data_IF_270646234655
#
_entry.id   IF_270646234655
#
_cell.length_a   1.000
_cell.length_b   1.000
_cell.length_c   1.000
_cell.angle_alpha   90.00
_cell.angle_beta   90.00
_cell.angle_gamma   90.00
#
_symmetry.space_group_name_H-M   'P 1'
#
loop_
_entity.id
_entity.type
_entity.pdbx_description
1 polymer ?
#
# COMPACT_ATOMS: atom_id res chain seq x y z
N UNK A 1 49.33 -21.39 -41.10
CA UNK A 1 49.59 -20.52 -40.39
C UNK A 1 48.68 -19.83 -39.41
N UNK A 2 48.90 -19.34 -38.30
CA UNK A 2 49.92 -18.07 -37.86
C UNK A 2 49.92 -16.55 -38.39
N UNK A 3 49.64 -15.44 -37.99
CA UNK A 3 50.34 -15.33 -36.60
C UNK A 3 49.65 -14.32 -35.55
N UNK A 4 50.16 -14.61 -34.43
CA UNK A 4 49.97 -13.53 -33.45
C UNK A 4 50.39 -12.40 -33.31
N UNK A 5 49.91 -11.26 -32.74
CA UNK A 5 51.21 -10.03 -32.68
C UNK A 5 50.30 -9.54 -30.39
N UNK A 6 51.61 -9.28 -29.94
CA UNK A 6 52.04 -9.56 -29.08
C UNK A 6 53.04 -8.08 -28.73
N UNK A 7 52.56 -7.92 -27.07
CA UNK A 7 53.26 -6.98 -26.08
C UNK A 7 53.52 -5.10 -26.73
N UNK A 8 54.40 -4.07 -26.03
CA UNK A 8 54.41 -4.07 -24.38
C UNK A 8 53.97 -2.92 -23.87
N UNK A 9 54.00 -2.81 -22.99
CA UNK A 9 54.43 -1.82 -21.72
C UNK A 9 54.50 -0.61 -21.65
N UNK A 10 53.71 -0.15 -20.81
CA UNK A 10 54.16 1.27 -20.16
C UNK A 10 54.44 1.54 -18.48
N UNK A 11 55.59 1.35 -17.78
CA UNK A 11 55.28 1.32 -15.90
C UNK A 11 55.97 2.29 -15.40
N UNK A 12 55.69 3.41 -14.82
CA UNK A 12 56.78 4.04 -14.08
C UNK A 12 56.20 4.01 -12.21
N UNK A 13 56.70 4.29 -11.00
CA UNK A 13 56.69 4.41 -10.25
C UNK A 13 57.64 5.09 -9.32
N UNK A 14 57.21 6.24 -8.14
CA UNK A 14 58.18 6.43 -7.54
C UNK A 14 57.29 7.76 -6.81
N UNK A 15 56.72 7.56 -5.16
CA UNK A 15 57.31 7.12 -3.89
C UNK A 15 57.80 8.67 -3.57
N UNK A 16 56.93 9.17 -2.25
CA UNK A 16 57.34 10.16 -1.20
C UNK A 16 56.70 9.81 0.05
N UNK A 17 57.59 9.65 0.88
CA UNK A 17 57.61 8.92 2.65
C UNK A 17 58.25 9.78 3.57
N UNK A 18 57.98 9.65 4.74
CA UNK A 18 58.41 10.70 6.08
C UNK A 18 56.97 11.40 6.52
N UNK A 19 57.24 11.62 7.83
CA UNK A 19 57.83 10.64 8.90
C UNK A 19 56.19 11.01 10.36
N UNK A 20 56.23 9.88 10.70
CA UNK A 20 55.39 9.73 12.35
C UNK A 20 56.67 9.41 14.06
N UNK A 21 57.07 9.06 15.15
CA UNK A 21 55.29 10.04 15.20
C UNK A 21 55.56 10.66 16.74
N UNK A 22 54.99 10.60 17.83
CA UNK A 22 55.40 10.25 19.27
C UNK A 22 54.06 10.15 20.25
N UNK A 23 54.40 9.52 21.79
CA UNK A 23 53.38 9.38 22.23
C UNK A 23 54.13 8.53 23.55
N UNK A 24 53.92 8.28 24.75
CA UNK A 24 53.00 8.44 25.89
C UNK A 24 53.26 9.32 26.97
N UNK A 25 52.81 8.43 28.17
CA UNK A 25 51.33 8.33 28.90
C UNK A 25 50.91 8.79 30.10
N UNK A 26 49.90 8.94 31.17
CA UNK A 26 49.42 9.08 31.66
C UNK A 26 49.43 9.61 33.21
N UNK A 27 47.81 10.44 33.76
CA UNK A 27 47.89 10.50 35.21
C UNK A 27 46.54 10.15 35.71
N UNK A 28 46.39 10.05 36.69
CA UNK A 28 45.30 9.19 37.57
C UNK A 28 45.07 10.01 39.17
N UNK A 29 43.61 10.09 39.11
CA UNK A 29 43.11 9.80 40.02
C UNK A 29 41.46 10.25 40.78
N UNK A 30 40.95 9.22 41.43
CA UNK A 30 40.05 9.38 41.72
C UNK A 30 40.13 8.58 43.73
N UNK A 31 38.83 8.61 44.43
CA UNK A 31 37.24 8.94 44.22
C UNK A 31 37.94 10.54 45.54
N UNK A 32 36.95 10.17 46.24
CA UNK A 32 35.95 9.27 47.09
C UNK A 32 34.83 9.99 47.30
N UNK A 33 33.51 10.47 48.61
CA UNK A 33 32.53 10.72 48.62
C UNK A 33 31.62 11.44 49.74
N UNK A 34 30.08 11.12 49.21
CA UNK A 34 28.98 11.21 50.32
C UNK A 34 28.46 13.11 49.98
N UNK A 35 27.68 12.92 50.62
CA UNK A 35 26.38 12.59 51.32
C UNK A 35 25.22 12.76 51.01
N UNK A 36 24.00 11.88 51.26
CA UNK A 36 22.36 12.05 51.10
C UNK A 36 21.60 11.65 52.88
N UNK A 37 21.32 12.37 53.27
CA UNK A 37 19.43 12.17 54.10
C UNK A 37 18.72 12.42 53.52
N UNK A 38 17.09 11.37 53.78
CA UNK A 38 16.36 11.23 53.59
C UNK A 38 15.36 12.30 53.40
N UNK A 39 13.46 11.25 53.39
CA UNK A 39 12.76 12.23 53.33
C UNK A 39 11.87 12.25 54.71
N UNK A 40 10.96 13.38 54.56
CA UNK A 40 9.90 13.74 55.52
C UNK A 40 8.36 13.61 55.17
N UNK A 41 7.85 12.62 56.23
CA UNK A 41 6.55 11.58 55.75
C UNK A 41 5.47 12.55 56.33
N UNK A 42 4.38 12.55 55.83
CA UNK A 42 3.31 12.51 56.45
C UNK A 42 2.49 11.96 57.78
N UNK A 43 1.55 13.18 58.80
CA UNK A 43 0.27 12.99 59.22
C UNK A 43 -0.70 14.36 59.91
N UNK A 44 -1.34 14.34 59.84
CA UNK A 44 -2.51 13.65 59.59
C UNK A 44 -3.78 14.83 59.49
N UNK A 45 -5.02 14.51 59.06
CA UNK A 45 -6.52 14.92 58.32
C UNK A 45 -7.18 15.50 60.28
N UNK A 46 -7.71 16.58 60.12
CA UNK A 46 -9.37 16.15 60.62
C UNK A 46 -10.28 16.86 59.45
N UNK A 47 -11.78 15.84 60.05
CA UNK A 47 -12.86 16.84 59.32
C UNK A 47 -13.83 16.90 60.36
N UNK A 48 -14.87 17.75 60.59
CA UNK A 48 -15.91 17.50 59.50
C UNK A 48 -16.45 18.71 58.84
N UNK A 49 -18.06 18.63 58.02
CA UNK A 49 -19.17 18.14 58.59
C UNK A 49 -20.31 17.71 57.19
N UNK A 50 -21.39 17.43 57.11
CA UNK A 50 -21.92 16.94 56.30
C UNK A 50 -22.85 17.67 56.41
N UNK A 51 -23.62 18.38 55.56
CA UNK A 51 -25.32 18.52 55.38
C UNK A 51 -26.24 17.36 54.20
N UNK A 52 -27.54 17.72 53.97
CA UNK A 52 -28.40 16.19 53.64
C UNK A 52 -28.71 15.93 52.15
N UNK A 53 -29.13 14.54 51.86
CA UNK A 53 -29.33 14.36 50.50
C UNK A 53 -30.40 14.19 50.23
N UNK A 54 -31.16 15.06 49.20
CA UNK A 54 -32.25 15.39 48.71
C UNK A 54 -32.55 14.13 48.10
N UNK A 55 -33.90 13.08 48.37
CA UNK A 55 -34.73 12.25 48.09
C UNK A 55 -34.53 12.00 46.26
N UNK A 56 -33.99 10.87 45.66
CA UNK A 56 -34.38 9.68 44.40
C UNK A 56 -33.50 8.65 44.14
N UNK A 57 -33.03 8.17 45.17
CA UNK A 57 -32.36 6.37 44.87
C UNK A 57 -33.70 5.66 44.70
N UNK A 58 -33.57 4.80 42.93
CA UNK A 58 -33.90 3.60 42.44
C UNK A 58 -33.87 3.53 41.41
N UNK A 59 -33.33 3.06 40.06
CA UNK A 59 -32.10 2.07 40.40
C UNK A 59 -31.01 2.15 39.77
N UNK A 60 -30.15 1.19 40.46
CA UNK A 60 -28.95 1.39 39.41
C UNK A 60 -29.15 -0.37 38.89
N UNK A 61 -28.83 -0.65 37.52
CA UNK A 61 -28.16 -2.04 36.74
C UNK A 61 -27.86 -2.16 35.52
N UNK A 62 -26.73 -1.82 34.87
CA UNK A 62 -26.00 -2.14 33.88
C UNK A 62 -26.57 -1.26 32.46
N UNK A 63 -26.03 -0.86 31.46
CA UNK A 63 -25.89 -0.11 30.13
C UNK A 63 -25.11 1.07 29.22
N UNK A 64 -23.87 -0.03 29.70
CA UNK A 64 -22.49 1.07 28.97
C UNK A 64 -23.05 2.36 27.99
N UNK A 65 -23.14 3.55 28.48
CA UNK A 65 -22.89 4.54 28.36
C UNK A 65 -22.04 5.30 27.75
N UNK A 66 -20.91 4.79 27.40
CA UNK A 66 -19.09 5.30 26.97
C UNK A 66 -19.13 5.24 25.88
N UNK A 67 -19.37 5.30 24.88
CA UNK A 67 -18.68 5.22 23.29
C UNK A 67 -18.99 5.63 22.47
N UNK A 68 -20.00 6.61 22.52
CA UNK A 68 -20.84 7.84 21.54
C UNK A 68 -20.01 9.19 21.76
N UNK A 69 -19.17 9.45 22.69
CA UNK A 69 -18.59 10.96 22.42
C UNK A 69 -17.35 10.79 22.11
N UNK A 70 -16.51 9.64 21.84
CA UNK A 70 -15.71 9.52 20.96
C UNK A 70 -15.30 9.88 19.54
N UNK A 71 -16.70 9.47 18.73
CA UNK A 71 -16.36 9.39 17.02
C UNK A 71 -17.15 11.30 17.41
N UNK A 72 -17.72 11.81 17.77
CA UNK A 72 -17.73 13.22 17.53
C UNK A 72 -16.36 13.90 17.81
N UNK A 73 -15.61 13.94 18.21
CA UNK A 73 -14.02 14.83 18.11
C UNK A 73 -13.32 14.15 17.10
N UNK A 74 -13.57 13.17 16.14
CA UNK A 74 -13.04 12.89 15.13
C UNK A 74 -13.67 13.65 13.55
N UNK A 75 -14.56 13.84 14.03
CA UNK A 75 -15.55 14.57 12.93
C UNK A 75 -15.01 16.02 13.10
N UNK A 76 -14.50 16.60 14.07
CA UNK A 76 -14.23 18.05 14.28
C UNK A 76 -13.14 18.48 13.26
N UNK A 77 -12.16 17.79 12.71
CA UNK A 77 -11.18 17.67 12.29
C UNK A 77 -11.16 18.05 10.68
N UNK A 78 -11.44 17.71 9.96
CA UNK A 78 -11.97 17.80 8.55
C UNK A 78 -13.22 18.72 7.85
N UNK A 79 -13.17 19.98 8.84
CA UNK A 79 -14.11 21.76 8.69
C UNK A 79 -13.06 22.12 7.51
N UNK A 80 -12.04 21.79 7.17
CA UNK A 80 -11.50 23.32 6.11
C UNK A 80 -11.34 22.59 4.65
N UNK A 81 -12.14 21.81 4.21
CA UNK A 81 -12.23 21.74 2.76
C UNK A 81 -13.96 21.28 2.28
N UNK A 82 -14.40 22.45 1.68
CA UNK A 82 -15.14 22.12 0.33
C UNK A 82 -17.15 22.70 1.50
N UNK A 83 -17.82 23.51 1.57
CA UNK A 83 -18.92 23.97 1.55
C UNK A 83 -19.41 23.00 0.89
N UNK A 84 -20.61 22.42 1.22
CA UNK A 84 -21.57 22.01 0.70
C UNK A 84 -23.09 22.26 1.33
N UNK A 85 -24.10 23.21 0.78
CA UNK A 85 -25.34 23.63 0.99
C UNK A 85 -26.16 22.47 0.71
N UNK A 86 -26.73 21.67 2.13
CA UNK A 86 -27.98 20.66 2.20
C UNK A 86 -29.45 21.82 1.53
N UNK A 87 -30.01 21.25 0.83
CA UNK A 87 -31.10 21.19 0.60
C UNK A 87 -31.94 19.67 1.23
N UNK A 88 -33.05 20.06 1.26
CA UNK A 88 -34.00 18.92 2.15
C UNK A 88 -34.41 17.71 1.82
N UNK A 89 -34.93 16.47 2.32
CA UNK A 89 -35.55 15.40 1.43
C UNK A 89 -35.51 14.67 0.23
N UNK A 90 -35.63 13.43 -0.62
CA UNK A 90 -36.10 12.63 0.33
C UNK A 90 -35.41 11.16 0.28
N UNK A 91 -36.49 10.55 1.06
CA UNK A 91 -35.74 8.83 1.13
C UNK A 91 -34.99 8.11 -0.03
N UNK A 92 -33.87 7.61 0.07
CA UNK A 92 -33.62 6.04 0.06
C UNK A 92 -32.52 5.69 0.72
N UNK A 93 -31.95 4.41 1.51
CA UNK A 93 -31.00 3.72 2.09
C UNK A 93 -29.89 3.47 1.04
N UNK A 94 -29.53 4.56 0.62
CA UNK A 94 -27.69 4.43 -0.42
C UNK A 94 -26.59 4.48 0.45
N UNK A 95 -26.33 3.27 1.03
CA UNK A 95 -25.48 2.93 1.34
C UNK A 95 -23.75 2.98 0.51
N UNK A 96 -23.61 3.55 -0.15
CA UNK A 96 -22.60 3.75 -1.27
C UNK A 96 -21.54 4.47 -0.32
N UNK A 97 -20.55 3.63 0.29
CA UNK A 97 -19.03 3.96 0.30
C UNK A 97 -18.28 4.99 -0.58
N UNK A 98 -18.34 5.91 -0.65
CA UNK A 98 -17.61 6.83 -1.20
C UNK A 98 -16.43 6.78 -1.98
N UNK A 99 -16.47 6.29 -3.41
CA UNK A 99 -15.42 5.51 -4.26
C UNK A 99 -14.63 7.24 -4.57
N UNK A 100 -13.65 7.49 -3.88
CA UNK A 100 -12.37 8.26 -3.98
C UNK A 100 -11.80 8.25 -5.25
N UNK A 101 -11.86 8.57 -6.28
CA UNK A 101 -11.06 8.39 -7.47
C UNK A 101 -9.56 8.40 -6.97
N UNK A 102 -8.49 7.31 -7.55
CA UNK A 102 -7.56 7.12 -7.15
C UNK A 102 -6.51 8.52 -8.14
N UNK A 103 -6.27 9.10 -7.53
CA UNK A 103 -5.28 10.09 -8.21
C UNK A 103 -4.20 10.15 -8.96
N UNK A 104 -4.12 11.23 -10.31
CA UNK A 104 -3.35 10.67 -10.93
C UNK A 104 -1.55 11.22 -9.59
N UNK A 105 -0.95 10.85 -10.82
CA UNK A 105 0.54 10.66 -9.64
C UNK A 105 1.01 11.62 -8.76
N UNK A 106 0.74 11.37 -7.70
CA UNK A 106 1.83 12.28 -6.98
C UNK A 106 3.28 11.09 -6.13
N UNK A 107 4.22 11.58 -6.63
CA UNK A 107 5.71 10.52 -6.10
C UNK A 107 6.10 9.91 -4.76
N UNK A 108 6.21 9.42 -4.15
CA UNK A 108 6.65 8.95 -2.98
C UNK A 108 6.62 8.05 -1.89
N UNK A 109 7.36 7.07 -2.51
CA UNK A 109 7.59 6.28 -1.18
C UNK A 109 8.36 6.65 -0.08
N UNK A 110 7.19 6.52 0.82
CA UNK A 110 7.24 7.29 2.83
C UNK A 110 6.37 8.69 2.46
N UNK A 111 5.69 8.72 1.88
CA UNK A 111 4.44 10.11 1.49
C UNK A 111 3.15 9.60 2.01
N UNK A 112 2.56 8.18 2.04
CA UNK A 112 1.21 8.15 1.67
C UNK A 112 0.83 8.45 0.35
N UNK A 113 1.37 9.05 -0.47
CA UNK A 113 0.82 9.00 -1.94
C UNK A 113 0.35 7.31 -2.34
N UNK A 114 -0.94 7.17 -2.96
CA UNK A 114 -1.64 6.34 -3.76
C UNK A 114 -1.85 7.37 -4.93
N UNK A 115 -1.95 6.47 -6.02
CA UNK A 115 -2.20 7.01 -7.48
C UNK A 115 -1.80 5.91 -8.33
N UNK A 116 -1.89 6.13 -9.71
CA UNK A 116 -1.36 5.28 -10.92
C UNK A 116 -0.28 5.98 -11.37
N UNK A 117 0.50 5.74 -12.19
CA UNK A 117 1.27 5.94 -13.24
C UNK A 117 1.95 5.02 -14.21
N UNK A 118 2.85 5.63 -15.25
CA UNK A 118 3.26 6.96 -15.18
C UNK A 118 1.71 7.81 -16.35
N UNK A 119 2.00 9.30 -16.16
CA UNK A 119 1.23 9.40 -17.46
C UNK A 119 1.41 8.91 -18.64
N UNK A 120 0.22 8.45 -19.68
CA UNK A 120 0.32 7.64 -20.55
C UNK A 120 -0.33 8.04 -21.58
N UNK A 121 -0.33 7.66 -22.90
CA UNK A 121 -1.17 7.34 -24.15
C UNK A 121 -3.40 6.86 -23.26
N UNK A 122 -3.92 7.33 -23.53
CA UNK A 122 -5.10 6.49 -23.32
C UNK A 122 -6.22 6.82 -24.77
N UNK A 123 -6.89 5.66 -24.92
CA UNK A 123 -7.55 4.72 -25.67
C UNK A 123 -8.94 4.43 -25.58
N UNK A 124 -10.15 4.18 -25.93
CA UNK A 124 -11.00 3.31 -26.35
C UNK A 124 -11.23 2.45 -26.87
N UNK A 125 -12.18 1.37 -26.18
CA UNK A 125 -12.53 0.19 -27.07
C UNK A 125 -13.35 0.79 -28.33
N UNK A 126 -13.83 1.19 -28.93
CA UNK A 126 -13.93 2.13 -30.27
C UNK A 126 -12.32 1.92 -31.46
N UNK A 127 -11.37 2.62 -30.51
CA UNK A 127 -10.88 3.37 -30.95
C UNK A 127 -9.00 2.95 -29.89
N UNK A 128 -8.99 1.38 -29.92
CA UNK A 128 -7.79 0.71 -29.10
C UNK A 128 -6.40 0.96 -29.42
N UNK A 129 -5.58 0.53 -29.26
CA UNK A 129 -4.34 1.18 -28.91
C UNK A 129 -3.56 0.20 -30.29
N UNK A 130 -2.61 1.05 -31.00
CA UNK A 130 -2.08 0.03 -32.98
C UNK A 130 -0.91 -0.37 -31.93
N UNK A 131 -0.67 -0.24 -31.03
CA UNK A 131 0.52 -0.71 -29.67
C UNK A 131 0.13 -1.72 -28.50
N UNK A 132 1.43 -2.35 -28.52
CA UNK A 132 0.87 -3.42 -27.19
C UNK A 132 1.09 -2.48 -25.82
N UNK A 133 0.41 -2.54 -25.10
CA UNK A 133 0.39 -1.30 -23.86
C UNK A 133 -1.16 -1.90 -23.04
N UNK A 134 -0.22 -1.75 -21.38
CA UNK A 134 -1.17 -1.97 -20.53
C UNK A 134 -1.75 -1.41 -19.91
N UNK A 135 -3.14 -2.02 -20.22
CA UNK A 135 -4.39 -0.78 -18.52
C UNK A 135 -4.56 0.67 -19.08
N UNK A 136 -4.75 0.72 -20.45
CA UNK A 136 -5.24 1.76 -21.33
C UNK A 136 -6.12 2.44 -21.71
N UNK A 137 -7.30 1.56 -21.58
CA UNK A 137 -8.56 2.25 -22.12
C UNK A 137 -9.06 2.96 -21.05
N UNK A 138 -10.03 3.93 -21.80
CA UNK A 138 -10.50 4.90 -20.39
C UNK A 138 -11.87 4.72 -20.22
N UNK A 139 -12.63 3.75 -21.13
CA UNK A 139 -13.82 3.20 -21.10
C UNK A 139 -14.34 1.68 -20.88
N UNK A 140 -13.37 1.03 -20.33
CA UNK A 140 -13.77 -0.41 -19.58
C UNK A 140 -15.47 -0.81 -19.22
N UNK A 141 -16.26 -1.17 -19.90
CA UNK A 141 -17.43 -1.44 -19.43
C UNK A 141 -17.53 -2.09 -17.76
N UNK A 142 -16.89 -3.08 -17.43
CA UNK A 142 -16.75 -3.08 -16.39
C UNK A 142 -15.75 -2.85 -15.30
N UNK A 143 -14.53 -1.86 -15.13
CA UNK A 143 -13.51 -1.29 -14.68
C UNK A 143 -13.65 0.66 -14.64
N UNK A 144 -13.76 0.98 -15.77
CA UNK A 144 -13.72 2.42 -16.35
C UNK A 144 -12.64 2.98 -16.87
N UNK A 145 -11.72 3.18 -16.20
CA UNK A 145 -10.62 4.26 -16.39
C UNK A 145 -9.42 3.12 -15.87
N UNK A 146 -8.58 2.15 -16.71
CA UNK A 146 -7.89 1.07 -16.34
C UNK A 146 -6.39 1.83 -15.89
N UNK A 147 -6.50 3.12 -16.19
CA UNK A 147 -5.16 3.21 -15.06
C UNK A 147 -5.06 3.34 -13.78
N UNK A 148 -6.41 2.99 -13.53
CA UNK A 148 -6.50 2.47 -11.64
C UNK A 148 -6.88 1.24 -12.22
N UNK A 149 -6.26 0.14 -12.12
CA UNK A 149 -6.23 -1.08 -12.46
C UNK A 149 -6.10 -2.21 -10.98
N UNK A 150 -5.73 -1.65 -10.07
CA UNK A 150 -5.11 -2.04 -8.82
C UNK A 150 -6.80 -1.30 -7.47
N UNK A 151 -7.25 -2.30 -6.90
CA UNK A 151 -8.30 -2.20 -5.91
C UNK A 151 -7.99 -2.95 -5.16
N UNK A 152 -8.68 -2.36 -4.11
CA UNK A 152 -8.55 -3.50 -2.46
C UNK A 152 -9.72 -3.13 -2.02
N UNK A 153 -10.27 -4.05 -0.79
CA UNK A 153 -11.56 -4.23 0.11
C UNK A 153 -10.92 -5.31 1.38
N UNK A 154 -11.37 -5.25 2.44
CA UNK A 154 -11.72 -6.22 3.58
C UNK A 154 -11.62 -7.43 2.66
N UNK A 155 -10.94 -8.44 3.49
CA UNK A 155 -11.19 -9.34 2.38
C UNK A 155 -12.63 -10.76 3.23
N UNK A 156 -12.94 -11.48 2.19
CA UNK A 156 -13.93 -12.09 2.50
C UNK A 156 -15.49 -10.77 2.88
N UNK A 157 -15.79 -9.60 2.75
CA UNK A 157 -16.36 -8.84 2.97
C UNK A 157 -17.26 -8.27 2.00
N UNK A 158 -18.39 -8.27 2.36
CA UNK A 158 -19.97 -7.77 0.91
C UNK A 158 -19.89 -6.56 0.64
N UNK A 159 -18.45 -6.14 0.75
CA UNK A 159 -18.23 -4.55 -0.32
C UNK A 159 -17.55 -4.82 -1.16
N UNK A 160 -17.90 -3.88 -2.12
CA UNK A 160 -16.96 -2.87 -3.53
C UNK A 160 -15.51 -3.44 -3.35
N UNK A 161 -14.54 -3.68 -4.49
CA UNK A 161 -13.33 -3.09 -4.11
C UNK A 161 -13.59 -1.58 -4.51
N UNK A 162 -12.32 -0.44 -3.89
CA UNK A 162 -12.30 0.59 -3.84
C UNK A 162 -10.99 0.73 -4.16
N UNK A 163 -10.62 2.00 -4.31
CA UNK A 163 -8.80 2.57 -4.46
C UNK A 163 -8.09 3.23 -2.60
N UNK A 164 -9.29 3.28 -1.89
CA UNK A 164 -8.87 3.00 -0.56
C UNK A 164 -9.87 2.37 0.27
N UNK A 165 -9.47 1.55 1.12
CA UNK A 165 -10.13 0.77 2.41
C UNK A 165 -9.65 0.84 3.84
N UNK A 166 -10.93 1.16 4.05
CA UNK A 166 -10.57 1.27 6.25
C UNK A 166 -10.68 0.33 6.99
N UNK A 167 -9.47 0.40 7.65
CA UNK A 167 -9.29 -0.50 8.58
C UNK A 167 -9.59 -0.40 10.02
N UNK A 168 -9.86 -0.89 10.95
CA UNK A 168 -10.33 -0.57 12.50
C UNK A 168 -9.06 -1.38 13.88
N UNK A 169 -8.13 -2.70 13.26
CA UNK A 169 -7.58 -3.27 13.26
C UNK A 169 -6.89 -4.46 12.55
N UNK A 170 -6.22 -5.41 12.93
CA UNK A 170 -5.55 -6.46 12.22
C UNK A 170 -6.44 -7.26 11.30
N UNK A 171 -6.42 -7.12 10.21
CA UNK A 171 -7.35 -7.94 8.73
C UNK A 171 -6.65 -8.13 7.67
N UNK A 172 -7.15 -9.04 7.14
CA UNK A 172 -6.58 -9.67 5.92
C UNK A 172 -7.44 -8.64 4.85
N UNK A 173 -6.92 -7.72 3.66
CA UNK A 173 -7.66 -7.12 2.80
C UNK A 173 -7.34 -8.33 1.48
N UNK A 174 -8.12 -8.52 0.88
CA UNK A 174 -8.45 -8.80 -0.60
C UNK A 174 -7.92 -7.76 -1.80
N UNK A 175 -7.16 -7.76 -2.40
CA UNK A 175 -6.34 -7.17 -3.47
C UNK A 175 -6.94 -7.64 -5.17
N UNK A 176 -7.25 -6.34 -5.85
CA UNK A 176 -7.52 -7.32 -7.18
C UNK A 176 -6.71 -6.09 -8.16
N UNK A 177 -5.69 -7.10 -8.98
CA UNK A 177 -5.22 -6.20 -10.11
C UNK A 177 -5.66 -6.66 -11.59
N UNK A 178 -6.33 -6.09 -12.05
CA UNK A 178 -7.01 -5.34 -13.55
C UNK A 178 -5.54 -6.03 -14.36
N UNK A 179 -5.32 -6.55 -15.43
CA UNK A 179 -4.70 -6.88 -16.29
C UNK A 179 -4.89 -7.18 -17.47
N UNK A 180 -5.11 -6.08 -18.43
CA UNK A 180 -4.80 -5.84 -20.09
C UNK A 180 -4.01 -5.42 -20.86
N UNK A 181 -4.25 -5.74 -22.19
CA UNK A 181 -3.63 -5.18 -23.22
C UNK A 181 -4.00 -4.39 -24.09
N UNK A 182 -4.17 -3.32 -24.21
CA UNK A 182 -5.84 -2.10 -24.83
C UNK A 182 -5.68 -2.37 -26.45
N UNK A 183 -4.35 -3.21 -26.97
CA UNK A 183 -4.44 -3.06 -28.41
C UNK A 183 -5.49 -4.41 -28.80
N UNK A 184 -6.11 -4.39 -29.82
CA UNK A 184 -7.24 -5.38 -30.37
C UNK A 184 -6.01 -5.99 -31.45
N UNK A 185 -4.96 -5.63 -31.77
CA UNK A 185 -4.00 -6.48 -32.97
C UNK A 185 -3.57 -7.81 -32.31
N UNK A 186 -3.52 -8.87 -33.11
CA UNK A 186 -3.18 -10.34 -33.30
C UNK A 186 -1.38 -10.04 -32.92
N UNK A 187 -0.59 -9.15 -33.53
CA UNK A 187 0.94 -9.03 -33.09
C UNK A 187 1.19 -8.41 -32.41
N UNK A 188 0.43 -7.49 -32.04
CA UNK A 188 0.31 -6.42 -30.77
C UNK A 188 0.27 -7.18 -29.80
N UNK A 189 0.96 -8.47 -29.23
CA UNK A 189 1.11 -8.95 -27.82
C UNK A 189 2.14 -8.04 -27.35
N UNK A 190 1.57 -8.18 -25.71
CA UNK A 190 2.65 -7.65 -24.86
C UNK A 190 3.75 -9.07 -24.52
N UNK A 191 4.90 -9.01 -24.44
CA UNK A 191 5.64 -10.09 -24.00
C UNK A 191 6.66 -10.04 -22.91
N UNK A 192 7.30 -10.97 -22.01
CA UNK A 192 7.98 -10.63 -20.95
C UNK A 192 7.20 -10.35 -19.67
N UNK A 193 6.03 -10.12 -20.36
CA UNK A 193 5.39 -9.63 -18.67
C UNK A 193 4.92 -10.20 -17.53
N UNK A 194 5.52 -9.48 -15.97
CA UNK A 194 5.53 -9.61 -14.89
C UNK A 194 4.46 -8.84 -14.03
N UNK A 195 3.96 -8.37 -13.20
CA UNK A 195 3.43 -8.52 -11.81
C UNK A 195 5.09 -7.95 -10.74
N UNK A 196 4.41 -7.12 -10.03
CA UNK A 196 5.31 -6.87 -8.97
C UNK A 196 4.69 -6.01 -7.78
N UNK A 197 4.64 -6.39 -6.86
CA UNK A 197 3.43 -6.31 -5.58
C UNK A 197 4.90 -5.69 -4.38
N UNK A 198 4.82 -4.33 -4.31
CA UNK A 198 5.29 -3.56 -3.00
C UNK A 198 4.29 -3.25 -2.04
N UNK A 199 4.87 -3.94 -0.46
CA UNK A 199 4.50 -3.55 0.69
C UNK A 199 5.08 -2.88 1.79
N UNK A 200 4.37 -1.52 2.44
CA UNK A 200 4.93 -0.95 3.61
C UNK A 200 4.90 -2.25 4.21
N UNK A 201 6.04 -2.65 4.70
CA UNK A 201 6.81 -3.68 5.58
C UNK A 201 7.01 -3.04 7.31
N UNK A 202 7.09 -1.41 6.92
CA UNK A 202 7.50 -0.91 8.51
C UNK A 202 6.19 -0.39 9.15
N UNK A 203 6.08 -0.23 10.45
CA UNK A 203 4.53 0.46 10.65
C UNK A 203 4.36 2.51 10.41
N UNK A 204 3.60 1.95 9.48
CA UNK A 204 3.43 3.37 9.34
C UNK A 204 1.29 4.06 9.46
N UNK A 205 1.66 5.36 9.44
CA UNK A 205 -0.28 5.55 9.41
C UNK A 205 -0.50 5.47 8.01
N UNK A 206 -1.74 4.88 7.34
CA UNK A 206 -2.05 4.73 5.92
C UNK A 206 -1.18 4.64 5.28
N UNK A 207 -1.02 2.99 5.45
CA UNK A 207 -0.05 2.64 4.09
C UNK A 207 -0.13 2.06 2.90
N UNK A 208 0.27 2.48 2.09
CA UNK A 208 0.43 2.09 0.80
C UNK A 208 0.48 0.63 0.60
N UNK A 209 -0.17 -0.31 -0.39
CA UNK A 209 0.64 -0.99 -1.23
C UNK A 209 0.65 -0.67 -2.61
N UNK A 210 1.55 -1.21 -3.40
CA UNK A 210 1.59 -0.27 -5.19
C UNK A 210 1.72 -1.81 -6.04
N UNK A 211 0.90 -2.01 -6.57
CA UNK A 211 1.76 -3.26 -8.04
C UNK A 211 2.33 -2.73 -9.06
N UNK A 212 3.40 -2.82 -10.03
CA UNK A 212 3.92 -2.37 -10.74
C UNK A 212 3.99 -3.61 -12.17
N UNK A 213 3.41 -3.25 -13.29
CA UNK A 213 3.25 -4.13 -14.55
C UNK A 213 4.29 -3.85 -15.30
N UNK A 214 5.04 -4.81 -15.74
CA UNK A 214 6.47 -4.59 -16.85
C UNK A 214 6.53 -5.38 -18.06
N UNK A 215 7.40 -5.21 -18.62
CA UNK A 215 7.21 -5.59 -20.00
C UNK A 215 8.76 -5.60 -20.58
N UNK A 216 8.75 -6.90 -21.86
CA UNK A 216 10.47 -6.72 -22.30
C UNK A 216 9.50 -5.57 -23.48
N UNK A 217 8.19 -4.98 -24.43
CA UNK A 217 7.65 -4.41 -25.30
C UNK A 217 6.56 -3.29 -24.93
N UNK A 218 6.28 -3.06 -23.59
CA UNK A 218 5.75 -2.41 -23.27
C UNK A 218 5.65 -1.34 -22.19
N UNK A 219 5.06 -0.07 -22.07
CA UNK A 219 6.07 0.84 -21.07
C UNK A 219 5.64 -0.07 -19.30
N UNK A 220 6.38 0.38 -18.38
CA UNK A 220 5.79 -0.44 -17.21
C UNK A 220 4.82 0.88 -16.58
N UNK A 221 4.29 0.29 -15.70
CA UNK A 221 2.78 0.93 -15.23
C UNK A 221 2.81 0.73 -13.05
N UNK A 222 2.41 1.70 -13.23
CA UNK A 222 2.71 1.16 -11.44
C UNK A 222 0.89 1.66 -11.02
N UNK A 223 0.42 1.24 -10.18
CA UNK A 223 -1.05 1.56 -9.68
C UNK A 223 -1.07 1.44 -8.32
N UNK A 224 -1.83 2.19 -7.43
CA UNK A 224 -1.29 1.08 -5.59
C UNK A 224 -3.50 1.67 -5.34
N UNK A 225 -2.74 0.97 -3.54
CA UNK A 225 -4.38 1.22 -2.93
C UNK A 225 -3.90 1.52 -1.40
N UNK A 226 -5.02 2.50 -0.90
CA UNK A 226 -3.81 3.14 0.02
C UNK A 226 -5.42 2.15 1.54
N UNK A 227 -5.03 2.05 2.34
CA UNK A 227 -5.18 1.34 3.73
C UNK A 227 -5.35 2.61 5.09
N UNK A 228 -6.44 2.67 5.04
CA UNK A 228 -7.00 4.24 5.68
C UNK A 228 -7.15 3.20 7.67
N UNK A 229 -6.09 4.05 8.14
CA UNK A 229 -5.23 3.34 9.91
C UNK A 229 -5.55 4.42 10.76
N UNK A 230 -6.58 4.00 11.72
CA UNK A 230 -5.97 5.22 12.99
C UNK A 230 -5.28 4.79 13.96
N UNK A 231 -4.20 3.38 12.91
CA UNK A 231 -2.65 3.01 13.85
C UNK A 231 -1.97 3.04 12.81
N UNK A 232 -0.20 3.11 13.39
CA UNK A 232 1.02 2.62 12.76
C UNK A 232 0.39 1.11 12.47
N UNK A 233 0.57 0.62 11.14
CA UNK A 233 0.43 -0.37 10.52
C UNK A 233 1.42 -0.99 9.17
N UNK A 234 1.62 -1.80 9.80
CA UNK A 234 2.48 -2.94 8.48
C UNK A 234 1.45 -3.81 7.50
N UNK A 235 2.33 -3.51 6.61
CA UNK A 235 1.17 -5.02 5.32
C UNK A 235 2.10 -6.13 5.21
N UNK A 236 1.78 -6.78 5.00
CA UNK A 236 2.24 -8.19 4.12
C UNK A 236 1.73 -9.07 3.69
N UNK A 237 2.43 -9.68 2.55
CA UNK A 237 1.83 -10.37 1.52
C UNK A 237 1.26 -11.61 1.97
N UNK A 238 0.57 -12.13 1.85
CA UNK A 238 -0.29 -13.28 2.19
C UNK A 238 0.06 -15.01 1.30
N UNK A 239 1.21 -15.87 2.07
CA UNK A 239 1.69 -16.73 0.64
C UNK A 239 0.41 -17.61 0.25
N UNK A 240 0.41 -17.98 -1.01
CA UNK A 240 -0.21 -19.00 -1.16
C UNK A 240 -1.82 -18.83 -1.88
N UNK A 241 -2.44 -17.52 -1.55
CA UNK A 241 -3.36 -16.91 -1.62
C UNK A 241 -3.81 -16.30 -3.19
N UNK A 242 -2.60 -16.00 -3.91
CA UNK A 242 -3.21 -15.56 -5.28
C UNK A 242 -3.66 -16.49 -5.80
N UNK A 243 -4.50 -16.14 -7.14
CA UNK A 243 -5.36 -16.53 -7.92
C UNK A 243 -5.77 -15.87 -9.08
N UNK A 244 -5.85 -16.51 -10.17
CA UNK A 244 -5.90 -15.18 -11.74
C UNK A 244 -7.45 -15.92 -11.74
N UNK A 245 -8.16 -15.15 -12.32
CA UNK A 245 -9.85 -15.22 -12.59
C UNK A 245 -9.89 -14.66 -14.58
N UNK A 246 -9.84 -15.62 -15.39
CA UNK A 246 -9.93 -15.00 -17.09
C UNK A 246 -11.37 -15.38 -17.28
N UNK A 247 -12.03 -14.71 -18.02
CA UNK A 247 -13.29 -15.10 -18.40
C UNK A 247 -13.30 -15.84 -18.81
N UNK A 248 -14.88 -16.58 -18.62
CA UNK A 248 -14.83 -18.24 -19.09
C UNK A 248 -14.26 -19.51 -18.63
N UNK A 249 -12.58 -19.16 -17.47
CA UNK A 249 -12.39 -20.35 -17.13
C UNK A 249 -12.57 -20.60 -15.62
N UNK A 250 -12.20 -21.31 -15.35
CA UNK A 250 -11.93 -21.95 -13.50
C UNK A 250 -10.84 -21.02 -13.00
N UNK A 251 -10.84 -20.72 -11.97
CA UNK A 251 -9.74 -20.03 -11.31
C UNK A 251 -8.25 -21.18 -11.41
N UNK A 252 -7.23 -20.02 -11.42
CA UNK A 252 -6.08 -20.23 -12.25
C UNK A 252 -5.28 -20.21 -10.25
N UNK A 253 -4.79 -21.13 -9.66
CA UNK A 253 -3.94 -20.67 -8.92
C UNK A 253 -3.00 -20.22 -9.15
N UNK A 254 -2.11 -18.73 -8.30
CA UNK A 254 -0.79 -18.11 -8.80
C UNK A 254 -0.09 -18.58 -7.85
N UNK A 255 1.32 -18.92 -8.51
CA UNK A 255 2.32 -19.08 -7.46
C UNK A 255 2.93 -17.30 -7.08
N UNK A 256 3.35 -17.70 -5.79
CA UNK A 256 3.84 -16.17 -5.03
C UNK A 256 4.95 -15.57 -5.93
N UNK A 257 5.47 -16.15 -6.28
CA UNK A 257 6.82 -15.72 -6.98
C UNK A 257 6.06 -14.74 -8.55
N UNK A 258 5.10 -15.28 -9.06
CA UNK A 258 4.42 -14.36 -9.73
C UNK A 258 3.86 -12.76 -9.30
N UNK A 259 3.88 -12.42 -8.08
CA UNK A 259 3.46 -11.82 -7.20
C UNK A 259 4.86 -10.80 -6.97
N UNK A 260 5.82 -11.28 -6.78
CA UNK A 260 6.85 -10.43 -6.17
C UNK A 260 7.57 -10.32 -7.67
N UNK A 261 7.48 -10.35 -8.82
CA UNK A 261 8.26 -10.46 -10.03
C UNK A 261 9.25 -11.36 -10.33
N UNK A 262 9.27 -12.01 -9.54
CA UNK A 262 10.58 -13.42 -9.78
C UNK A 262 10.23 -14.13 -10.70
N UNK A 263 8.92 -14.50 -11.11
CA UNK A 263 8.59 -14.76 -12.14
C UNK A 263 7.70 -14.08 -13.26
N UNK A 264 7.14 -14.77 -14.58
CA UNK A 264 6.54 -14.07 -15.63
C UNK A 264 5.04 -14.42 -15.72
N UNK A 265 4.32 -13.36 -16.00
CA UNK A 265 2.52 -14.16 -15.68
C UNK A 265 2.18 -15.05 -16.72
N UNK A 266 1.47 -15.92 -15.86
CA UNK A 266 1.11 -17.20 -16.84
C UNK A 266 0.74 -17.24 -17.99
N UNK A 267 0.92 -18.39 -18.58
CA UNK A 267 0.25 -18.08 -19.95
C UNK A 267 -1.31 -18.60 -19.86
N UNK A 268 -2.33 -17.63 -20.71
CA UNK A 268 -3.39 -17.83 -21.07
C UNK A 268 -4.17 -17.40 -22.00
N UNK A 269 -5.29 -18.80 -22.38
CA UNK A 269 -5.70 -19.06 -23.73
C UNK A 269 -5.35 -19.67 -24.91
N UNK A 270 -3.64 -20.16 -23.98
CA UNK A 270 -3.00 -20.98 -24.93
C UNK A 270 -1.84 -19.98 -25.33
N UNK A 271 -1.58 -18.21 -24.83
CA UNK A 271 -0.45 -18.35 -25.10
C UNK A 271 0.26 -18.87 -23.70
N UNK A 272 1.92 -18.57 -24.36
CA UNK A 272 2.75 -18.43 -22.92
C UNK A 272 2.97 -17.72 -21.98
N UNK A 273 3.98 -18.18 -20.88
CA UNK A 273 4.27 -17.53 -19.43
C UNK A 273 4.66 -15.70 -19.92
N UNK A 274 4.26 -14.77 -19.75
CA UNK A 274 4.51 -13.70 -20.12
C UNK A 274 4.38 -12.96 -20.93
N UNK A 275 3.45 -13.91 -22.22
CA UNK A 275 2.80 -13.46 -23.07
C UNK A 275 0.92 -13.16 -22.94
N UNK A 276 0.57 -11.63 -23.01
CA UNK A 276 -0.39 -11.14 -23.54
C UNK A 276 -0.64 -10.46 -24.67
N UNK A 277 -1.48 -11.66 -25.52
CA UNK A 277 -2.27 -11.08 -26.73
C UNK A 277 -2.69 -10.06 -27.27
N UNK A 278 -3.05 -9.22 -28.26
CA UNK A 278 -3.59 -8.53 -28.77
C UNK A 278 -4.81 -8.76 -29.44
N UNK A 279 -5.85 -8.88 -28.51
CA UNK A 279 -7.26 -8.90 -29.52
C UNK A 279 -8.40 -8.53 -28.38
N UNK A 280 -10.04 -8.20 -28.38
CA UNK A 280 -10.40 -8.06 -27.16
C UNK A 280 -10.80 -8.78 -26.09
N UNK A 281 -10.38 -10.08 -25.72
CA UNK A 281 -10.16 -10.76 -24.60
C UNK A 281 -9.31 -10.14 -23.55
N UNK A 282 -9.94 -9.97 -22.20
CA UNK A 282 -8.74 -9.63 -21.83
C UNK A 282 -8.05 -10.56 -21.24
N UNK A 283 -6.88 -10.44 -20.55
CA UNK A 283 -6.00 -10.98 -19.57
C UNK A 283 -6.90 -11.71 -18.23
N UNK A 284 -7.78 -10.99 -17.77
CA UNK A 284 -8.08 -11.05 -16.54
C UNK A 284 -7.82 -10.16 -15.39
N UNK A 285 -7.80 -10.98 -14.02
CA UNK A 285 -7.84 -10.25 -12.89
C UNK A 285 -7.18 -11.24 -12.34
N UNK A 286 -6.04 -10.60 -11.76
CA UNK A 286 -5.03 -11.43 -10.11
C UNK A 286 -5.84 -10.98 -9.22
N UNK A 287 -6.44 -11.60 -8.20
CA UNK A 287 -6.73 -11.01 -7.00
C UNK A 287 -5.79 -12.06 -5.75
N UNK A 288 -5.26 -11.79 -4.53
CA UNK A 288 -4.55 -12.53 -3.19
C UNK A 288 -4.87 -11.47 -2.43
N UNK A 289 -4.01 -11.62 -0.96
CA UNK A 289 -4.52 -11.32 0.17
C UNK A 289 -3.32 -10.47 0.98
N UNK A 290 -3.39 -9.54 1.41
CA UNK A 290 -2.42 -9.07 2.53
C UNK A 290 -3.09 -8.51 3.19
N UNK A 291 -2.35 -9.08 4.34
CA UNK A 291 -2.49 -9.03 5.99
C UNK A 291 -1.58 -7.74 6.43
N UNK A 292 -2.80 -6.27 7.04
CA UNK A 292 -2.83 -5.40 7.98
C UNK A 292 -2.38 -6.04 9.53
N UNK A 293 -1.53 -5.58 9.76
CA UNK A 293 -1.40 -5.43 11.42
C UNK A 293 -1.14 -4.13 12.16
N UNK A 294 -1.53 -3.76 12.87
CA UNK A 294 -1.78 -2.28 13.98
C UNK A 294 -0.76 -2.78 15.15
N UNK A 295 0.11 -2.00 15.07
CA UNK A 295 0.56 -2.05 16.70
C UNK A 295 0.20 -0.83 17.07
N UNK A 296 -0.29 -1.43 18.22
CA UNK A 296 -0.74 -0.65 19.87
C UNK A 296 0.63 -0.46 20.51
#
# INVERSE_FOLDING_TARGET
>A
MSLKWVMRVGKIVKNGRMSNPTTPPPSSSTPPPSSTPPPAASSPTPSPATPPTPWWKNSVVLGVAGLVGAVAAVLALFRDTVDFKIGSATNSPTTSIASTANPAPGIGVGNNNYGWGPMREMYTKNEPSPTAVFNSLADNKQMGDERNYVHCRVADSKNMYADEVAISGDVEISVMVLIDNSSSLPDQAIRGARMDLLVESKPVFNPVLNVTLSADNAITVWNGCKILSTKPTTLSYVPGSAHLAVYEHPLIKVEDRVVRGDKLLPGVRGNADGVIGGNSQTYGWIEFRVAAFGRG
#
